data_IF_280716995125
#
_entry.id   IF_280716995125
#
_cell.length_a   1.000
_cell.length_b   1.000
_cell.length_c   1.000
_cell.angle_alpha   90.00
_cell.angle_beta   90.00
_cell.angle_gamma   90.00
#
_symmetry.space_group_name_H-M   'P 1'
#
loop_
_entity.id
_entity.type
_entity.pdbx_description
1 polymer ?
#
# COMPACT_ATOMS: atom_id res chain seq x y z
N UNK A 1 -51.22 18.70 32.04
CA UNK A 1 -49.33 18.27 31.96
C UNK A 1 -49.47 16.78 32.34
N UNK A 2 -49.83 16.12 33.38
CA UNK A 2 -49.59 14.78 33.60
C UNK A 2 -50.00 13.51 32.78
N UNK A 3 -51.01 13.79 31.81
CA UNK A 3 -51.50 12.88 30.93
C UNK A 3 -50.39 13.03 29.55
N UNK A 4 -49.86 14.05 28.93
CA UNK A 4 -49.12 13.94 28.10
C UNK A 4 -47.48 13.37 28.15
N UNK A 5 -46.90 13.91 29.40
CA UNK A 5 -45.98 13.16 29.97
C UNK A 5 -46.17 11.66 30.37
N UNK A 6 -47.05 10.84 30.59
CA UNK A 6 -47.30 9.18 30.77
C UNK A 6 -47.13 8.84 29.17
N UNK A 7 -48.12 9.56 28.20
CA UNK A 7 -48.06 9.61 26.83
C UNK A 7 -47.05 9.21 26.40
N UNK A 8 -46.07 10.04 26.67
CA UNK A 8 -44.17 9.95 25.94
C UNK A 8 -43.55 9.09 26.25
N UNK A 9 -44.19 8.74 27.94
CA UNK A 9 -43.36 7.67 28.29
C UNK A 9 -42.99 6.32 28.05
N UNK A 10 -44.70 5.66 28.09
CA UNK A 10 -45.40 5.24 26.74
C UNK A 10 -45.02 4.63 25.64
N UNK A 11 -44.83 5.85 24.45
CA UNK A 11 -44.55 5.57 23.85
C UNK A 11 -43.07 5.46 23.80
N UNK A 12 -42.27 6.02 24.51
CA UNK A 12 -40.57 5.91 24.48
C UNK A 12 -40.18 4.27 25.10
N UNK A 13 -41.28 3.62 25.88
CA UNK A 13 -41.04 2.53 26.44
C UNK A 13 -41.00 1.27 25.54
N UNK A 14 -42.56 1.57 24.39
CA UNK A 14 -42.64 0.37 23.96
C UNK A 14 -42.07 0.57 22.22
N UNK A 15 -41.80 1.58 21.40
CA UNK A 15 -40.91 2.06 20.13
C UNK A 15 -39.65 2.28 20.50
N UNK A 16 -39.03 2.72 21.55
CA UNK A 16 -37.69 2.94 21.79
C UNK A 16 -37.12 1.20 21.35
N UNK A 17 -37.33 0.63 22.42
CA UNK A 17 -36.85 -0.85 21.93
C UNK A 17 -36.87 -1.30 20.33
N UNK A 18 -38.00 -1.25 19.83
CA UNK A 18 -38.59 -1.54 18.55
C UNK A 18 -37.56 -0.99 17.40
N UNK A 19 -37.43 0.36 17.62
CA UNK A 19 -37.10 1.07 16.76
C UNK A 19 -35.43 0.81 16.87
N UNK A 20 -35.07 0.64 18.28
CA UNK A 20 -33.32 0.05 18.40
C UNK A 20 -33.00 -1.07 17.75
N UNK A 21 -34.00 -2.19 17.86
CA UNK A 21 -33.92 -3.55 17.25
C UNK A 21 -34.29 -3.45 15.83
N UNK A 22 -34.69 -2.69 15.55
CA UNK A 22 -34.89 -2.20 13.94
C UNK A 22 -33.85 -1.47 13.02
N UNK A 23 -32.75 -0.25 14.01
CA UNK A 23 -32.06 0.01 13.46
C UNK A 23 -30.82 -1.10 13.37
N UNK A 24 -30.71 -1.96 14.89
CA UNK A 24 -29.43 -2.48 14.52
C UNK A 24 -29.83 -3.85 13.38
N UNK A 25 -31.04 -4.15 13.19
CA UNK A 25 -31.14 -5.56 12.40
C UNK A 25 -30.68 -4.44 10.80
N UNK A 26 -31.00 -2.96 10.48
CA UNK A 26 -30.91 -2.73 9.37
C UNK A 26 -29.28 -2.36 9.32
N UNK A 27 -28.22 -2.16 10.64
CA UNK A 27 -27.06 -1.64 10.38
C UNK A 27 -26.33 -3.68 10.82
N UNK A 28 -26.93 -4.42 11.09
CA UNK A 28 -26.27 -5.96 10.84
C UNK A 28 -26.72 -6.54 9.38
N UNK A 29 -27.59 -6.35 8.23
CA UNK A 29 -27.76 -6.31 7.56
C UNK A 29 -27.18 -6.20 6.45
N UNK A 30 -25.80 -5.44 6.54
CA UNK A 30 -25.04 -5.65 5.55
C UNK A 30 -24.25 -6.80 5.36
N UNK A 31 -24.29 -7.78 4.12
CA UNK A 31 -23.50 -8.95 4.13
C UNK A 31 -22.12 -8.96 4.72
N UNK A 32 -21.82 -9.57 5.50
CA UNK A 32 -20.41 -9.60 5.79
C UNK A 32 -19.66 -10.60 4.63
N UNK A 33 -19.20 -9.62 3.97
CA UNK A 33 -17.89 -9.90 3.07
C UNK A 33 -16.93 -11.04 3.26
N UNK A 34 -16.60 -12.30 3.05
CA UNK A 34 -15.64 -13.05 3.55
C UNK A 34 -14.31 -12.11 3.38
N UNK A 35 -13.57 -12.09 4.91
CA UNK A 35 -11.95 -11.30 4.52
C UNK A 35 -11.61 -11.88 3.30
N UNK A 36 -11.60 -13.16 2.93
CA UNK A 36 -10.60 -13.65 1.84
C UNK A 36 -11.34 -13.01 0.58
N UNK A 37 -12.87 -12.80 0.28
CA UNK A 37 -13.65 -12.08 -1.06
C UNK A 37 -13.04 -10.82 -1.26
N UNK A 38 -12.74 -10.18 0.05
CA UNK A 38 -12.55 -8.72 0.07
C UNK A 38 -11.57 -8.62 -0.16
N UNK A 39 -10.32 -9.50 0.22
CA UNK A 39 -9.17 -9.58 0.01
C UNK A 39 -8.72 -9.90 -1.58
N UNK A 40 -9.68 -10.90 -2.23
CA UNK A 40 -9.50 -11.20 -3.52
C UNK A 40 -9.45 -10.42 -4.62
N UNK A 41 -10.72 -9.15 -4.41
CA UNK A 41 -11.43 -8.12 -5.01
C UNK A 41 -10.36 -7.08 -4.83
N UNK A 42 -9.67 -6.83 -3.87
CA UNK A 42 -8.39 -5.54 -4.14
C UNK A 42 -7.11 -6.17 -4.46
N UNK A 43 -6.70 -7.21 -4.04
CA UNK A 43 -5.25 -7.65 -5.02
C UNK A 43 -5.91 -7.95 -6.47
N UNK A 44 -6.92 -8.03 -7.29
CA UNK A 44 -7.43 -7.80 -8.22
C UNK A 44 -7.34 -6.60 -9.11
N UNK A 45 -8.17 -5.72 -7.87
CA UNK A 45 -7.92 -3.86 -8.92
C UNK A 45 -6.47 -3.83 -8.32
N UNK A 46 -5.47 -4.31 -7.41
CA UNK A 46 -4.17 -3.55 -7.49
C UNK A 46 -3.64 -4.53 -8.41
N UNK A 47 -3.71 -5.46 -8.97
CA UNK A 47 -2.79 -5.84 -10.27
C UNK A 47 -3.08 -5.11 -11.28
N UNK A 48 -4.51 -4.77 -11.47
CA UNK A 48 -4.38 -4.71 -13.01
C UNK A 48 -4.46 -2.57 -12.87
N UNK A 49 -4.00 -2.36 -11.51
CA UNK A 49 -3.50 -1.16 -11.64
C UNK A 49 -1.84 -1.02 -11.90
N UNK A 50 -1.26 -2.41 -11.72
CA UNK A 50 0.44 -2.22 -12.04
C UNK A 50 0.49 -2.51 -13.45
N UNK A 51 -0.66 -3.26 -14.08
CA UNK A 51 -0.58 -3.52 -15.24
C UNK A 51 -0.36 -2.33 -16.51
N UNK A 52 -1.25 -1.66 -16.09
CA UNK A 52 -2.00 -0.22 -16.44
C UNK A 52 -0.38 0.47 -16.45
N UNK A 53 -0.14 0.68 -15.17
CA UNK A 53 1.25 1.32 -14.99
C UNK A 53 2.36 0.79 -15.91
N UNK A 54 3.06 -0.65 -16.05
CA UNK A 54 3.78 -1.18 -16.49
C UNK A 54 3.55 -1.28 -18.02
N UNK A 55 2.42 -0.72 -18.42
CA UNK A 55 1.94 -0.56 -20.10
C UNK A 55 2.22 0.83 -20.39
N UNK A 56 1.76 1.16 -19.60
CA UNK A 56 1.42 3.13 -19.43
C UNK A 56 3.13 3.53 -19.80
N UNK A 57 4.01 3.42 -18.38
CA UNK A 57 5.59 3.32 -18.83
C UNK A 57 6.51 3.00 -19.74
N UNK A 58 6.07 1.86 -19.86
CA UNK A 58 6.78 0.87 -20.82
C UNK A 58 8.05 0.66 -19.89
N UNK A 59 7.69 0.04 -18.85
CA UNK A 59 8.82 -0.09 -17.64
C UNK A 59 8.96 -1.64 -17.84
N UNK A 60 10.50 -2.10 -17.49
CA UNK A 60 10.38 -3.80 -17.20
C UNK A 60 9.69 -4.36 -16.01
N UNK A 61 9.86 -3.51 -15.09
CA UNK A 61 9.38 -4.22 -13.52
C UNK A 61 8.80 -2.99 -13.00
N UNK A 62 7.65 -2.77 -11.90
CA UNK A 62 6.20 -2.86 -11.51
C UNK A 62 6.15 -3.25 -10.17
N UNK A 63 6.23 -2.83 -8.97
CA UNK A 63 5.88 -3.53 -7.67
C UNK A 63 5.64 -2.73 -6.73
N UNK A 64 4.99 -3.79 -5.60
CA UNK A 64 4.39 -2.69 -4.44
C UNK A 64 4.96 -3.40 -3.38
N UNK A 65 5.71 -3.55 -1.98
CA UNK A 65 6.27 -3.79 -0.67
C UNK A 65 5.58 -3.03 -0.10
N UNK A 66 5.03 -4.06 0.97
CA UNK A 66 4.10 -3.10 2.24
C UNK A 66 5.17 -3.26 3.22
N UNK A 67 4.62 -2.27 4.53
CA UNK A 67 5.48 -2.54 5.81
C UNK A 67 4.50 -3.28 6.69
N UNK A 68 5.51 -4.23 7.36
CA UNK A 68 4.90 -5.16 8.31
C UNK A 68 5.38 -5.20 9.69
N UNK A 69 5.23 -6.00 10.34
CA UNK A 69 5.95 -6.21 11.91
C UNK A 69 6.22 -8.20 11.83
N UNK A 70 7.59 -7.85 11.97
CA UNK A 70 8.55 -8.60 11.68
C UNK A 70 8.82 -10.02 12.87
N UNK A 71 8.55 -9.01 14.25
CA UNK A 71 8.64 -9.55 15.40
C UNK A 71 8.86 -9.41 16.40
N UNK A 72 10.37 -9.25 17.75
CA UNK A 72 10.80 -8.04 18.40
C UNK A 72 11.88 -8.53 18.59
N UNK A 73 12.37 -7.43 19.39
CA UNK A 73 14.16 -7.31 19.60
C UNK A 73 14.15 -8.22 20.76
N UNK A 74 14.99 -9.40 21.02
CA UNK A 74 15.28 -9.10 22.49
C UNK A 74 16.70 -8.65 23.30
N UNK A 75 16.40 -8.23 24.52
CA UNK A 75 15.12 -8.36 25.56
C UNK A 75 13.83 -6.85 25.79
N UNK A 76 14.61 -6.07 24.82
CA UNK A 76 14.04 -4.81 24.93
C UNK A 76 12.53 -4.61 24.72
N UNK A 77 11.88 -5.94 23.44
CA UNK A 77 10.62 -5.94 23.16
C UNK A 77 10.29 -4.98 21.80
N UNK A 78 11.11 -4.33 21.72
CA UNK A 78 10.90 -3.47 20.36
C UNK A 78 10.29 -4.29 18.87
N UNK A 79 9.49 -4.09 18.50
CA UNK A 79 9.35 -3.83 17.25
C UNK A 79 9.98 -3.97 16.06
N UNK A 80 10.18 -4.84 15.32
CA UNK A 80 10.76 -5.23 14.07
C UNK A 80 10.36 -4.77 13.10
N UNK A 81 10.71 -3.80 11.88
CA UNK A 81 9.98 -3.32 11.01
C UNK A 81 10.42 -3.92 9.43
N UNK A 82 9.62 -4.67 8.69
CA UNK A 82 9.87 -5.39 7.62
C UNK A 82 9.19 -4.78 6.98
N UNK A 83 9.62 -4.99 5.59
CA UNK A 83 8.53 -5.19 4.36
C UNK A 83 8.98 -6.36 3.36
N UNK A 84 7.92 -6.86 3.18
CA UNK A 84 7.49 -7.36 1.80
C UNK A 84 6.94 -7.42 0.63
N UNK A 85 7.40 -7.68 -0.37
CA UNK A 85 6.58 -7.43 -1.83
C UNK A 85 5.51 -8.03 -1.67
N UNK A 86 4.34 -7.72 -2.23
CA UNK A 86 3.33 -8.53 -2.36
C UNK A 86 2.56 -8.09 -3.17
N UNK A 87 3.39 -7.39 -4.60
CA UNK A 87 2.43 -7.23 -5.83
C UNK A 87 3.50 -7.08 -6.88
N UNK A 88 3.96 -7.52 -8.18
CA UNK A 88 4.98 -7.29 -8.84
C UNK A 88 4.16 -7.43 -10.33
N UNK A 89 4.16 -6.78 -11.25
CA UNK A 89 3.98 -7.11 -12.84
C UNK A 89 5.55 -6.98 -13.40
N UNK A 90 5.76 -7.96 -14.41
CA UNK A 90 7.06 -7.47 -14.89
C UNK A 90 7.27 -7.89 -16.74
N UNK A 91 7.69 -7.68 -17.77
CA UNK A 91 7.77 -8.06 -18.52
C UNK A 91 8.19 -8.81 -18.86
N UNK A 92 7.82 -9.74 -20.17
CA UNK A 92 8.60 -11.37 -20.04
C UNK A 92 9.62 -11.40 -20.01
N UNK A 93 10.82 -10.53 -20.45
CA UNK A 93 12.10 -10.37 -20.55
C UNK A 93 12.79 -10.22 -19.13
N UNK A 94 12.08 -9.80 -17.74
CA UNK A 94 12.41 -9.31 -16.71
C UNK A 94 12.24 -10.30 -15.31
N UNK A 95 13.60 -10.10 -15.21
CA UNK A 95 13.75 -11.22 -13.55
C UNK A 95 12.58 -11.12 -13.01
N UNK A 96 11.62 -11.86 -11.92
CA UNK A 96 10.81 -11.66 -10.71
C UNK A 96 11.76 -11.32 -9.58
N UNK A 97 11.41 -10.20 -9.17
CA UNK A 97 11.99 -10.76 -7.76
C UNK A 97 10.85 -10.11 -6.32
N UNK A 98 10.01 -10.50 -6.14
CA UNK A 98 8.89 -10.98 -5.32
C UNK A 98 9.08 -11.88 -4.29
N UNK A 99 9.84 -13.08 -4.66
CA UNK A 99 10.00 -14.03 -4.08
C UNK A 99 11.07 -13.83 -2.88
N UNK A 100 12.08 -13.01 -3.74
CA UNK A 100 13.54 -12.65 -3.19
C UNK A 100 13.16 -11.61 -2.14
N UNK A 101 12.39 -10.99 -2.27
CA UNK A 101 12.13 -9.65 -0.90
C UNK A 101 10.92 -10.27 0.04
N UNK A 102 11.09 -10.89 0.32
CA UNK A 102 10.11 -11.56 1.60
C UNK A 102 10.44 -11.24 2.92
N UNK A 103 9.71 -10.69 3.82
CA UNK A 103 10.00 -10.41 5.18
C UNK A 103 11.43 -9.46 5.28
N UNK A 104 11.97 -8.41 4.42
CA UNK A 104 13.14 -8.10 4.31
C UNK A 104 13.09 -6.66 6.05
N UNK A 105 14.40 -6.82 6.60
CA UNK A 105 14.29 -5.84 7.91
C UNK A 105 14.12 -4.49 6.98
N UNK A 106 13.57 -3.59 7.37
CA UNK A 106 13.72 -2.13 6.72
C UNK A 106 15.05 -1.40 7.21
N UNK A 107 15.88 -2.65 7.95
CA UNK A 107 17.13 -1.64 8.46
C UNK A 107 18.73 -2.00 7.60
N UNK A 108 17.97 -2.60 6.40
CA UNK A 108 18.32 -3.43 4.67
C UNK A 108 18.92 -2.43 4.10
N UNK A 109 17.81 -1.09 4.70
CA UNK A 109 17.57 -0.28 2.99
C UNK A 109 17.58 1.28 3.98
N UNK A 110 18.44 1.56 5.18
CA UNK A 110 18.06 2.43 5.58
C UNK A 110 17.97 4.05 4.86
N UNK A 111 19.18 4.22 4.13
CA UNK A 111 19.02 5.68 3.34
C UNK A 111 17.89 5.52 2.15
N UNK A 112 17.30 4.65 1.53
CA UNK A 112 16.22 4.65 0.88
C UNK A 112 15.35 4.82 1.23
N UNK A 113 15.18 4.44 2.43
CA UNK A 113 13.73 4.80 3.13
C UNK A 113 13.80 5.73 4.05
N UNK A 114 14.56 6.62 4.21
CA UNK A 114 15.17 7.56 5.19
C UNK A 114 14.59 9.29 4.13
N UNK A 115 14.94 8.79 2.58
CA UNK A 115 14.48 9.60 1.43
C UNK A 115 13.21 9.62 1.45
N UNK A 116 12.55 8.37 0.89
CA UNK A 116 11.24 7.83 0.91
C UNK A 116 10.16 8.95 1.55
N UNK A 117 10.79 8.84 3.36
CA UNK A 117 9.99 8.83 4.48
C UNK A 117 10.12 10.77 4.34
N UNK A 118 11.14 11.08 3.99
CA UNK A 118 11.63 12.67 3.85
C UNK A 118 10.67 13.40 2.75
N UNK A 119 10.85 12.77 1.78
CA UNK A 119 10.71 13.34 0.06
C UNK A 119 9.51 12.91 -0.10
N UNK A 120 9.19 11.44 0.18
CA UNK A 120 8.13 10.91 -0.76
C UNK A 120 8.68 10.34 -1.84
N UNK A 121 9.62 10.26 -2.30
CA UNK A 121 10.25 9.74 -3.63
C UNK A 121 11.70 9.72 -3.68
N UNK A 122 11.93 8.74 -4.74
CA UNK A 122 13.74 8.30 -5.14
C UNK A 122 13.48 8.09 -6.16
N UNK A 123 14.41 8.59 -6.86
CA UNK A 123 14.79 8.24 -8.16
C UNK A 123 16.27 8.73 -8.45
N UNK A 124 16.54 7.15 -9.63
CA UNK A 124 18.01 6.94 -9.63
C UNK A 124 17.67 6.66 -11.46
N UNK A 125 18.35 7.68 -12.10
CA UNK A 125 17.85 7.86 -13.44
C UNK A 125 18.91 6.87 -13.75
N UNK A 126 20.27 6.41 -12.99
CA UNK A 126 21.21 5.61 -13.65
C UNK A 126 22.04 5.59 -12.96
N UNK A 127 22.61 3.85 -12.69
CA UNK A 127 23.72 3.74 -11.51
C UNK A 127 24.85 4.08 -12.37
N UNK A 128 25.20 4.48 -13.06
CA UNK A 128 26.82 5.22 -13.61
C UNK A 128 26.88 6.58 -13.02
N UNK A 129 28.48 6.46 -12.77
CA UNK A 129 28.71 7.43 -12.33
C UNK A 129 29.03 7.82 -11.21
N UNK A 130 29.13 9.18 -10.24
CA UNK A 130 29.31 9.49 -8.38
C UNK A 130 27.60 9.79 -8.54
N UNK A 131 26.62 8.85 -8.74
CA UNK A 131 25.40 9.30 -7.80
C UNK A 131 25.11 8.24 -6.67
N UNK A 132 24.20 9.10 -5.91
CA UNK A 132 23.91 8.67 -5.12
C UNK A 132 22.74 7.45 -4.96
N UNK A 133 23.08 6.24 -4.63
CA UNK A 133 22.64 4.75 -5.34
C UNK A 133 21.85 4.31 -3.98
N UNK A 134 21.90 4.92 -2.81
CA UNK A 134 21.26 4.46 -1.64
C UNK A 134 21.42 2.99 -1.05
N UNK A 135 22.45 2.28 -1.33
CA UNK A 135 23.00 1.20 -1.36
C UNK A 135 22.19 -0.11 -2.20
N UNK A 136 21.26 0.23 -3.09
CA UNK A 136 20.59 -0.23 -4.42
C UNK A 136 21.10 -0.84 -5.71
N UNK A 137 22.90 -0.20 -5.81
CA UNK A 137 23.09 -0.92 -6.97
C UNK A 137 23.59 -2.24 -6.98
N UNK A 138 24.05 -2.95 -6.04
CA UNK A 138 24.44 -4.13 -5.78
C UNK A 138 23.37 -5.23 -6.36
N UNK A 139 22.05 -4.82 -5.63
CA UNK A 139 20.75 -5.57 -5.87
C UNK A 139 19.95 -5.37 -7.37
N UNK A 140 20.19 -3.98 -7.63
CA UNK A 140 19.85 -3.33 -9.69
C UNK A 140 20.31 -4.73 -9.81
N UNK A 141 21.94 -4.49 -10.10
CA UNK A 141 22.90 -5.17 -11.00
C UNK A 141 22.15 -6.63 -11.34
N UNK A 142 21.96 -7.05 -9.82
CA UNK A 142 21.23 -8.94 -9.73
C UNK A 142 20.39 -8.68 -10.95
N UNK A 143 19.53 -7.92 -10.71
CA UNK A 143 18.51 -8.38 -11.79
C UNK A 143 18.64 -7.29 -13.06
N UNK A 144 19.56 -6.99 -13.30
CA UNK A 144 19.27 -6.28 -14.60
C UNK A 144 19.08 -4.74 -14.78
N UNK A 145 18.29 -3.98 -13.72
CA UNK A 145 18.18 -2.57 -13.29
C UNK A 145 18.71 -1.60 -13.74
N UNK A 146 18.73 -0.83 -14.60
CA UNK A 146 19.60 0.36 -14.90
C UNK A 146 19.18 1.61 -14.30
N UNK A 147 17.93 2.21 -14.57
CA UNK A 147 16.95 3.28 -13.75
C UNK A 147 16.13 2.84 -13.31
N UNK A 148 16.11 3.42 -11.52
CA UNK A 148 14.88 2.80 -10.95
C UNK A 148 14.06 4.70 -9.85
N UNK A 149 13.40 3.87 -9.68
CA UNK A 149 11.81 4.63 -9.23
C UNK A 149 11.18 4.59 -7.92
N UNK A 150 11.31 5.24 -6.93
CA UNK A 150 10.26 4.43 -5.71
C UNK A 150 9.46 6.08 -5.10
N UNK A 151 8.44 5.69 -4.74
CA UNK A 151 7.49 6.52 -4.55
C UNK A 151 6.68 5.75 -3.33
N UNK A 152 6.99 6.94 -2.61
CA UNK A 152 5.70 6.21 -1.35
C UNK A 152 4.32 6.08 -1.11
N UNK A 153 3.85 4.68 -0.98
CA UNK A 153 2.53 4.71 -0.26
C UNK A 153 2.08 4.85 0.90
N UNK A 154 0.90 5.96 0.86
CA UNK A 154 0.37 5.96 2.41
C UNK A 154 -1.24 6.28 2.79
N UNK A 155 -1.60 6.02 3.53
CA UNK A 155 -2.62 5.59 3.96
C UNK A 155 -3.64 7.68 3.98
N UNK A 156 -5.13 6.69 4.19
CA UNK A 156 -6.20 7.91 3.85
C UNK A 156 -5.36 8.88 5.39
N UNK A 157 -4.99 8.55 6.37
CA UNK A 157 -4.52 9.38 7.46
C UNK A 157 -2.82 9.79 7.09
N UNK A 158 -2.87 9.82 6.29
CA UNK A 158 -1.16 10.06 5.87
C UNK A 158 0.25 9.39 6.32
N UNK A 159 -0.48 8.58 7.09
CA UNK A 159 1.01 7.28 7.68
C UNK A 159 1.57 6.59 6.23
N UNK A 160 3.01 6.11 5.99
CA UNK A 160 3.41 5.39 5.08
C UNK A 160 3.18 3.74 5.04
N UNK A 161 2.91 3.47 4.37
CA UNK A 161 2.36 1.85 4.47
C UNK A 161 2.91 1.15 3.65
N UNK A 162 3.89 1.79 2.53
CA UNK A 162 4.48 1.16 2.10
C UNK A 162 5.07 1.66 0.87
N UNK A 163 5.68 1.06 -0.74
CA UNK A 163 6.47 1.69 -1.42
C UNK A 163 5.62 1.10 -2.60
N UNK A 164 5.70 1.99 -3.74
CA UNK A 164 5.70 1.42 -5.39
C UNK A 164 6.94 2.02 -6.15
N UNK A 165 7.42 0.68 -6.71
CA UNK A 165 8.83 0.94 -7.54
C UNK A 165 8.34 0.69 -8.79
N UNK A 166 9.53 1.38 -9.76
CA UNK A 166 9.16 1.08 -10.97
C UNK A 166 10.91 1.14 -11.45
N UNK A 167 11.12 -0.25 -12.34
CA UNK A 167 12.31 -0.30 -12.52
C UNK A 167 12.76 -0.60 -14.25
N UNK A 168 13.53 -0.09 -14.94
CA UNK A 168 14.12 -0.12 -16.33
C UNK A 168 15.16 -1.10 -16.22
N UNK A 169 15.56 -1.97 -17.82
CA UNK A 169 16.80 -2.46 -17.83
C UNK A 169 17.82 -1.16 -18.44
N UNK A 170 17.20 -0.31 -18.93
CA UNK A 170 17.99 0.71 -20.08
C UNK A 170 17.36 1.52 -18.60
N UNK A 171 18.72 3.15 -19.60
CA UNK A 171 18.87 3.96 -18.93
C UNK A 171 17.42 4.54 -19.53
N UNK A 172 16.99 5.24 -18.12
CA UNK A 172 15.68 6.41 -18.73
C UNK A 172 15.45 7.11 -17.32
N UNK A 173 15.42 8.49 -17.97
CA UNK A 173 14.99 9.60 -17.24
C UNK A 173 13.37 9.92 -16.85
N UNK A 174 12.69 10.19 -15.77
CA UNK A 174 11.19 10.26 -15.76
C UNK A 174 11.20 12.03 -16.50
N UNK A 175 10.10 11.79 -17.35
CA UNK A 175 9.50 13.29 -17.65
C UNK A 175 8.78 14.04 -16.67
N UNK A 176 8.22 15.27 -16.67
CA UNK A 176 7.37 15.12 -15.62
C UNK A 176 5.91 14.78 -15.75
N UNK A 177 5.78 14.99 -16.99
CA UNK A 177 4.21 14.38 -17.04
C UNK A 177 3.78 12.77 -16.54
N UNK A 178 5.39 11.82 -16.58
CA UNK A 178 5.55 10.38 -15.92
C UNK A 178 5.68 10.50 -14.57
N UNK A 179 6.27 11.39 -13.86
CA UNK A 179 5.92 11.96 -12.79
C UNK A 179 4.90 12.05 -11.81
N UNK A 180 3.70 13.08 -12.84
CA UNK A 180 2.34 13.40 -12.15
C UNK A 180 1.64 12.14 -12.28
N UNK A 181 1.81 11.08 -14.03
CA UNK A 181 0.88 10.02 -14.10
C UNK A 181 1.09 9.28 -12.55
N UNK A 182 2.22 9.13 -12.47
CA UNK A 182 2.79 7.79 -11.18
C UNK A 182 2.72 8.40 -9.56
N UNK A 183 2.49 9.17 -9.33
CA UNK A 183 1.91 10.54 -8.52
C UNK A 183 0.30 10.15 -8.23
N UNK A 184 -0.45 10.00 -9.43
CA UNK A 184 -1.64 9.98 -9.22
C UNK A 184 -1.75 8.57 -8.99
N UNK A 185 -1.31 7.35 -9.93
CA UNK A 185 -1.62 6.05 -9.57
C UNK A 185 -0.80 5.70 -8.28
N UNK A 186 -0.03 5.82 -7.72
CA UNK A 186 0.46 5.85 -6.04
C UNK A 186 -0.74 6.36 -4.97
N UNK A 187 -1.57 7.41 -5.36
CA UNK A 187 -2.71 8.34 -4.41
C UNK A 187 -3.76 7.20 -4.88
N UNK A 188 -3.79 6.43 -6.02
CA UNK A 188 -4.82 5.10 -6.23
C UNK A 188 -4.92 4.40 -5.42
N UNK A 189 -3.93 3.46 -5.59
CA UNK A 189 -3.13 2.27 -5.16
C UNK A 189 -2.97 2.51 -3.43
N UNK A 190 -2.84 3.57 -3.45
CA UNK A 190 -2.73 3.44 -1.82
C UNK A 190 -4.20 3.80 -0.99
N UNK A 191 -5.47 4.25 -1.83
CA UNK A 191 -6.35 3.92 -1.65
C UNK A 191 -7.11 2.88 -0.90
N UNK A 192 -6.84 1.96 -2.38
CA UNK A 192 -6.91 0.30 -2.55
C UNK A 192 -6.44 0.09 -1.03
N UNK A 193 -5.29 0.10 -1.28
CA UNK A 193 -4.62 -0.58 0.67
C UNK A 193 -5.27 -0.40 1.40
N UNK A 194 -5.37 0.98 1.85
CA UNK A 194 -6.12 1.42 3.20
C UNK A 194 -7.37 0.80 3.21
N UNK A 195 -8.33 0.87 2.23
CA UNK A 195 -9.67 0.00 2.67
C UNK A 195 -9.71 -1.06 2.63
N UNK A 196 -8.80 -1.94 2.21
CA UNK A 196 -8.74 -3.35 2.93
C UNK A 196 -8.14 -3.23 4.21
N UNK A 197 -7.39 -2.36 4.72
CA UNK A 197 -6.37 -2.56 6.22
C UNK A 197 -8.02 -1.99 7.42
N UNK A 198 -9.24 -1.25 6.86
CA UNK A 198 -10.04 -0.59 7.64
C UNK A 198 -11.19 -2.03 8.04
N UNK A 199 -11.24 -3.18 7.04
CA UNK A 199 -12.65 -3.44 7.06
C UNK A 199 -12.00 -4.72 8.07
N UNK A 200 -10.97 -4.98 8.81
CA UNK A 200 -10.27 -5.81 9.76
C UNK A 200 -10.53 -5.07 11.20
N UNK A 201 -11.34 -3.92 11.35
CA UNK A 201 -11.33 -3.46 12.78
C UNK A 201 -13.40 -3.90 12.71
#
# INVERSE_FOLDING_TARGET
MMITTVVVALITAVFGPIALEWAKAYFQTKPKTSPIQDAIEINVLVDNQLEIILNYLNCDRVWIAQFHNGGHFYPTGKSIQKFSIFYEKTMPKALRIQNDFQNVPCSAFPKALATIYQSGELAIPTYEGDVETYDLKGISSQYGTKSFYMVGLYSLNNHLIGVMAIAYDTEHKFTKDEWIYVRQKVGVVGTLLTEYLKIKK
#
